data_IF_619828582145
#
_entry.id   IF_619828582145
#
_cell.length_a   1.000
_cell.length_b   1.000
_cell.length_c   1.000
_cell.angle_alpha   90.00
_cell.angle_beta   90.00
_cell.angle_gamma   90.00
#
_symmetry.space_group_name_H-M   'P 1'
#
loop_
_entity.id
_entity.type
_entity.pdbx_description
1 polymer ?
#
# COMPACT_ATOMS: atom_id res chain seq x y z
N UNK A 1 1.67 15.93 -1.19
CA UNK A 1 2.80 14.95 -0.82
C UNK A 1 2.83 15.00 0.63
N UNK A 2 3.68 16.38 1.04
CA UNK A 2 3.47 16.48 2.49
C UNK A 2 2.11 15.68 3.56
N UNK A 3 1.01 17.19 3.11
CA UNK A 3 -0.10 17.03 3.50
C UNK A 3 -0.98 15.27 3.76
N UNK A 4 -0.62 14.49 2.84
CA UNK A 4 -1.26 13.11 2.77
C UNK A 4 -1.00 12.62 4.04
N UNK A 5 0.72 12.72 4.18
CA UNK A 5 1.01 11.70 5.83
C UNK A 5 1.11 12.52 6.83
N UNK A 6 1.28 13.86 6.96
CA UNK A 6 2.33 14.50 7.47
C UNK A 6 0.75 14.29 8.81
N UNK A 7 1.47 14.17 10.31
CA UNK A 7 0.55 13.60 11.88
C UNK A 7 -0.03 12.63 11.70
N UNK A 8 -0.27 11.90 10.24
CA UNK A 8 -0.67 10.24 10.24
C UNK A 8 -0.08 9.32 10.70
N UNK A 9 -0.87 8.33 11.11
CA UNK A 9 -0.31 7.04 11.11
C UNK A 9 -0.43 6.39 10.04
N UNK A 10 0.78 5.62 9.50
CA UNK A 10 0.92 4.73 8.00
C UNK A 10 1.06 3.06 8.02
N UNK A 11 0.44 2.79 7.38
CA UNK A 11 0.63 1.17 7.02
C UNK A 11 1.16 0.93 5.63
N UNK A 12 2.36 0.16 5.41
CA UNK A 12 3.00 0.14 4.04
C UNK A 12 2.52 -1.42 3.63
N UNK A 13 1.64 -1.20 2.87
CA UNK A 13 1.47 -3.32 2.72
C UNK A 13 3.14 -3.59 1.28
N UNK A 14 3.63 -5.19 1.51
CA UNK A 14 4.65 -5.61 0.60
C UNK A 14 5.26 -4.54 0.72
N UNK A 15 6.43 -4.14 1.44
CA UNK A 15 7.00 -2.93 1.84
C UNK A 15 8.57 -3.07 1.03
N UNK A 16 8.89 -4.49 0.67
CA UNK A 16 9.97 -4.54 -0.12
C UNK A 16 11.29 -3.79 0.35
N UNK A 17 12.03 -2.97 -0.15
CA UNK A 17 12.91 -1.80 0.40
C UNK A 17 12.93 -1.17 1.74
N UNK A 18 11.11 -0.66 1.68
CA UNK A 18 10.54 0.09 2.97
C UNK A 18 11.08 1.43 2.32
N UNK A 19 11.17 1.76 1.06
CA UNK A 19 11.81 3.13 1.08
C UNK A 19 10.25 4.16 1.12
N UNK A 20 9.27 3.31 0.69
CA UNK A 20 7.73 4.70 0.69
C UNK A 20 7.48 4.91 2.16
N UNK A 21 7.24 4.14 2.80
CA UNK A 21 6.85 3.95 4.26
C UNK A 21 8.01 4.88 5.11
N UNK A 22 9.64 4.71 4.79
CA UNK A 22 10.84 5.47 5.29
C UNK A 22 10.51 7.21 4.73
N UNK A 23 9.99 7.31 3.94
CA UNK A 23 9.94 8.52 3.21
C UNK A 23 8.90 9.42 4.02
N UNK A 24 7.52 8.32 3.81
CA UNK A 24 6.37 8.60 4.86
C UNK A 24 6.94 9.51 6.48
N UNK A 25 8.06 8.32 7.21
CA UNK A 25 7.71 8.51 8.13
C UNK A 25 8.85 9.90 8.48
N UNK A 26 10.15 9.74 7.19
CA UNK A 26 10.69 11.35 7.69
C UNK A 26 9.97 12.13 7.34
N UNK A 27 9.00 12.78 6.24
CA UNK A 27 8.55 13.36 5.89
C UNK A 27 6.97 13.61 7.03
N UNK A 28 7.18 13.55 8.22
CA UNK A 28 6.65 13.79 9.35
C UNK A 28 4.92 12.85 9.61
N UNK A 29 4.61 11.42 9.13
CA UNK A 29 4.01 10.89 9.95
C UNK A 29 4.32 10.63 11.23
N UNK A 30 3.34 10.27 11.70
CA UNK A 30 3.33 10.06 13.62
C UNK A 30 3.86 8.47 13.63
N UNK A 31 3.59 7.87 12.77
CA UNK A 31 3.34 6.21 13.33
C UNK A 31 4.04 5.73 11.64
N UNK A 32 4.99 4.60 11.24
CA UNK A 32 4.61 4.00 10.28
C UNK A 32 5.15 2.54 10.32
N UNK A 33 4.38 1.60 10.15
CA UNK A 33 4.68 0.02 9.94
C UNK A 33 4.89 -0.04 8.76
N UNK A 34 5.73 -0.82 8.43
CA UNK A 34 6.16 -1.65 7.16
C UNK A 34 5.92 -3.03 7.36
N UNK A 35 5.23 -3.49 6.61
CA UNK A 35 4.54 -5.11 6.41
C UNK A 35 5.20 -5.84 4.95
N UNK A 36 5.46 -6.85 5.27
CA UNK A 36 6.11 -7.88 4.60
C UNK A 36 5.79 -9.22 4.35
N UNK A 37 5.53 -10.40 3.91
CA UNK A 37 5.62 -11.82 4.59
C UNK A 37 6.52 -12.53 3.93
N UNK A 38 7.73 -11.93 3.70
CA UNK A 38 8.92 -12.56 3.19
C UNK A 38 9.62 -11.99 4.75
N UNK A 39 10.57 -13.15 5.18
CA UNK A 39 11.61 -13.19 6.41
C UNK A 39 12.74 -12.36 5.83
N UNK A 40 13.32 -12.82 4.25
CA UNK A 40 14.65 -11.96 4.13
C UNK A 40 14.07 -10.58 3.96
N UNK A 41 13.18 -9.97 3.39
CA UNK A 41 12.47 -8.76 3.53
C UNK A 41 12.09 -7.93 4.79
N UNK A 42 11.59 -8.69 5.66
CA UNK A 42 11.42 -8.57 6.58
C UNK A 42 13.11 -7.80 7.82
N UNK A 43 13.85 -8.81 7.77
CA UNK A 43 15.67 -8.80 7.94
C UNK A 43 15.86 -7.11 7.15
N UNK A 44 15.83 -6.98 5.85
CA UNK A 44 16.16 -5.68 5.34
C UNK A 44 15.65 -4.54 5.73
N UNK A 45 14.62 -4.57 5.88
CA UNK A 45 13.10 -3.82 6.32
C UNK A 45 13.84 -2.70 7.74
N UNK A 46 14.50 -4.22 8.42
CA UNK A 46 14.61 -3.79 9.73
C UNK A 46 16.15 -3.23 9.73
N UNK A 47 17.13 -3.72 9.10
CA UNK A 47 18.47 -2.80 8.46
C UNK A 47 17.94 -1.72 7.66
N UNK A 48 17.02 -1.49 6.90
CA UNK A 48 17.06 0.12 6.23
C UNK A 48 16.21 0.95 7.37
N UNK A 49 15.66 0.22 8.48
CA UNK A 49 15.03 0.89 9.07
C UNK A 49 16.06 1.87 10.28
N UNK A 50 16.69 0.83 10.83
CA UNK A 50 17.93 1.38 11.76
C UNK A 50 18.83 2.30 11.08
N UNK A 51 19.46 2.21 9.65
CA UNK A 51 20.43 3.22 9.16
C UNK A 51 19.30 4.60 8.71
N UNK A 52 18.07 4.63 8.90
CA UNK A 52 17.32 5.86 8.64
C UNK A 52 17.22 6.27 9.39
N UNK A 53 17.51 5.40 10.80
CA UNK A 53 16.83 5.91 12.11
C UNK A 53 16.95 7.59 12.62
N UNK A 54 17.68 8.34 12.10
CA UNK A 54 17.90 9.57 12.36
C UNK A 54 16.78 10.39 11.96
N UNK A 55 16.74 10.15 10.47
CA UNK A 55 15.60 10.87 9.68
C UNK A 55 13.92 10.49 9.45
N UNK A 56 13.79 9.19 9.61
CA UNK A 56 12.72 7.97 10.17
C UNK A 56 12.19 7.45 11.03
N UNK A 57 12.57 8.38 12.48
CA UNK A 57 12.09 8.10 13.65
C UNK A 57 10.78 6.94 14.41
N UNK A 58 10.07 6.96 13.45
CA UNK A 58 8.70 5.90 14.00
C UNK A 58 8.09 5.06 13.36
N UNK A 59 9.35 4.12 12.65
CA UNK A 59 9.35 2.86 12.03
C UNK A 59 9.33 2.33 13.21
N UNK A 60 8.41 0.87 12.22
CA UNK A 60 8.48 -0.63 13.12
C UNK A 60 8.38 -1.64 11.84
N UNK A 61 8.29 -2.72 11.88
CA UNK A 61 8.44 -3.77 10.85
C UNK A 61 7.99 -4.60 11.43
N UNK A 62 7.07 -5.53 10.60
CA UNK A 62 6.03 -7.03 11.18
C UNK A 62 5.71 -7.40 10.07
N UNK A 63 5.51 -9.02 10.65
CA UNK A 63 5.63 -9.79 9.22
C UNK A 63 3.72 -9.84 8.93
N UNK A 64 3.00 -9.61 7.80
CA UNK A 64 1.75 -9.45 7.44
C UNK A 64 1.28 -10.73 7.00
N UNK A 65 0.60 -11.94 7.00
CA UNK A 65 -0.11 -12.67 5.85
C UNK A 65 -1.36 -11.98 5.33
N UNK A 66 -1.46 -12.03 4.72
CA UNK A 66 -2.89 -11.64 3.65
C UNK A 66 -4.03 -12.88 3.47
N UNK A 67 -3.64 -13.84 4.14
CA UNK A 67 -4.62 -15.04 4.17
C UNK A 67 -4.44 -14.96 5.73
N UNK A 68 -4.10 -14.52 6.65
CA UNK A 68 -4.46 -14.61 8.10
C UNK A 68 -5.71 -13.69 8.72
N UNK A 69 -6.50 -14.04 8.82
CA UNK A 69 -7.80 -13.10 9.31
C UNK A 69 -7.11 -12.07 10.54
N UNK A 70 -6.59 -13.15 11.61
CA UNK A 70 -5.93 -13.10 12.83
C UNK A 70 -5.08 -11.77 12.28
N UNK A 71 -4.41 -11.14 11.73
CA UNK A 71 -3.77 -10.67 11.47
C UNK A 71 -3.98 -9.13 10.76
N UNK A 72 -5.33 -9.13 9.66
CA UNK A 72 -5.69 -8.24 9.50
C UNK A 72 -6.77 -7.83 10.68
N UNK A 73 -7.24 -8.46 11.23
CA UNK A 73 -8.08 -8.20 12.40
C UNK A 73 -7.36 -7.02 13.57
N UNK A 74 -6.15 -7.13 13.77
CA UNK A 74 -5.25 -6.75 14.52
C UNK A 74 -4.97 -5.17 13.57
N UNK A 75 -4.74 -5.28 12.67
CA UNK A 75 -4.75 -3.70 11.99
C UNK A 75 -6.08 -3.30 11.41
N UNK A 76 -7.08 -3.99 11.73
CA UNK A 76 -8.58 -3.15 11.31
C UNK A 76 -8.39 -1.83 12.03
N UNK A 77 -8.91 -0.57 11.29
CA UNK A 77 -9.11 0.19 11.63
C UNK A 77 -8.07 1.16 12.35
N UNK A 78 -6.64 0.72 12.53
CA UNK A 78 -5.19 1.38 12.90
C UNK A 78 -4.41 2.42 12.48
N UNK A 79 -4.73 2.62 11.25
CA UNK A 79 -4.22 3.28 10.57
C UNK A 79 -5.05 4.24 9.50
N UNK A 80 -4.40 5.48 9.80
CA UNK A 80 -5.41 7.16 8.80
C UNK A 80 -4.84 6.82 7.26
N UNK A 81 -3.43 6.26 6.82
CA UNK A 81 -3.04 5.93 5.36
C UNK A 81 -2.66 4.25 5.55
N UNK A 82 -2.97 3.95 4.70
CA UNK A 82 -2.71 2.39 4.08
C UNK A 82 -1.79 2.87 2.94
N UNK A 83 -0.76 2.63 2.18
CA UNK A 83 -0.27 2.85 1.20
C UNK A 83 0.66 1.06 0.83
N UNK A 84 0.63 1.07 -0.88
CA UNK A 84 1.50 -0.43 -1.16
C UNK A 84 1.59 -0.29 -2.62
N UNK A 85 3.22 -0.51 -3.31
CA UNK A 85 3.33 -0.58 -4.61
C UNK A 85 3.51 -1.99 -5.38
N UNK A 86 3.15 -1.76 -6.00
CA UNK A 86 3.17 -3.75 -7.52
C UNK A 86 2.77 -4.54 -6.39
N UNK A 87 1.39 -4.75 -5.90
CA UNK A 87 0.84 -5.81 -4.90
C UNK A 87 -0.35 -6.21 -5.50
N UNK A 88 -0.33 -5.95 -7.10
CA UNK A 88 -1.70 -6.13 -7.85
C UNK A 88 -0.92 -7.38 -8.94
N UNK A 89 -0.21 -8.43 -8.86
CA UNK A 89 1.00 -8.89 -9.91
C UNK A 89 0.64 -10.33 -10.16
N UNK A 90 -0.37 -11.16 -9.33
CA UNK A 90 -0.96 -12.48 -9.00
C UNK A 90 -2.36 -12.05 -9.06
N UNK A 91 -2.98 -13.37 -10.00
CA UNK A 91 -4.40 -13.33 -9.79
C UNK A 91 -5.13 -13.88 -8.87
N UNK A 92 -4.50 -15.06 -8.28
CA UNK A 92 -4.41 -16.20 -6.98
C UNK A 92 -4.28 -15.25 -5.65
N UNK A 93 -3.53 -14.52 -5.72
CA UNK A 93 -3.82 -13.28 -4.81
C UNK A 93 -3.91 -12.08 -4.15
N UNK A 94 -4.89 -11.97 -5.66
CA UNK A 94 -5.82 -10.58 -5.83
C UNK A 94 -6.90 -10.56 -5.13
N UNK A 95 -7.64 -11.49 -5.01
CA UNK A 95 -8.73 -11.52 -3.83
C UNK A 95 -8.04 -11.09 -2.23
N UNK A 96 -7.58 -11.87 -2.17
CA UNK A 96 -7.38 -11.82 -0.64
C UNK A 96 -6.78 -10.38 -0.31
N UNK A 97 -5.86 -9.99 -1.17
CA UNK A 97 -5.53 -8.43 -1.03
C UNK A 97 -6.56 -7.76 -1.16
N UNK A 98 -7.54 -7.86 -1.75
CA UNK A 98 -8.87 -6.90 -2.04
C UNK A 98 -9.48 -7.09 -0.55
N UNK A 99 -9.89 -8.36 -0.06
CA UNK A 99 -10.54 -8.86 1.36
C UNK A 99 -9.77 -7.86 2.42
N UNK A 100 -8.26 -7.81 2.31
CA UNK A 100 -7.49 -6.89 3.42
C UNK A 100 -8.01 -5.56 3.02
N UNK A 101 -8.04 -5.21 2.08
CA UNK A 101 -8.79 -3.36 1.77
C UNK A 101 -9.96 -3.37 2.88
N UNK A 102 -10.46 -4.39 2.39
CA UNK A 102 -11.76 -4.12 3.13
C UNK A 102 -12.42 -4.08 4.59
N UNK A 103 -11.34 -5.22 4.71
CA UNK A 103 -10.90 -5.26 6.40
C UNK A 103 -10.17 -3.95 7.30
N UNK A 104 -9.47 -3.66 6.52
CA UNK A 104 -8.12 -2.16 7.02
C UNK A 104 -9.26 -0.75 6.93
N UNK A 105 -9.78 -0.38 5.86
CA UNK A 105 -10.86 0.75 5.56
C UNK A 105 -12.42 0.26 5.73
N UNK A 106 -12.01 1.27 7.11
CA UNK A 106 -13.46 1.09 8.25
C UNK A 106 -14.05 2.00 8.63
N UNK A 107 -13.00 3.43 8.48
CA UNK A 107 -13.52 4.69 9.13
C UNK A 107 -13.32 5.75 7.66
N UNK A 108 -14.37 6.48 7.93
CA UNK A 108 -14.11 7.42 6.54
C UNK A 108 -12.79 8.65 6.50
N UNK A 109 -12.24 8.71 7.34
CA UNK A 109 -10.99 9.44 7.51
C UNK A 109 -9.89 8.61 6.50
N UNK A 110 -10.04 7.02 6.87
CA UNK A 110 -8.86 6.71 5.86
C UNK A 110 -8.84 6.53 4.84
N UNK A 111 -7.72 6.59 4.37
CA UNK A 111 -7.60 6.37 2.93
C UNK A 111 -6.46 5.48 2.46
N UNK A 112 -6.44 4.71 1.33
CA UNK A 112 -5.34 3.92 0.98
C UNK A 112 -5.43 4.05 -0.36
N UNK A 113 -3.93 4.30 -0.58
CA UNK A 113 -2.84 4.71 -2.10
C UNK A 113 -2.16 3.43 -2.90
N UNK A 114 -2.75 2.29 -3.90
CA UNK A 114 -2.13 1.45 -4.42
C UNK A 114 -1.60 1.50 -5.91
N UNK A 115 -0.46 1.91 -6.19
CA UNK A 115 0.32 2.27 -6.95
C UNK A 115 0.48 0.57 -7.79
N UNK A 116 0.19 0.77 -8.91
CA UNK A 116 0.39 -0.79 -9.55
C UNK A 116 0.89 -0.71 -11.06
N UNK A 117 2.31 -0.96 -11.56
CA UNK A 117 2.75 -1.06 -12.68
C UNK A 117 1.58 -2.36 -13.38
N UNK A 118 0.89 -2.15 -14.93
CA UNK A 118 0.45 -2.93 -14.89
C UNK A 118 1.05 -3.75 -16.14
N UNK A 119 1.17 -5.07 -15.84
CA UNK A 119 2.06 -5.81 -16.20
C UNK A 119 1.41 -7.12 -17.70
N UNK A 120 0.11 -7.19 -16.49
CA UNK A 120 -0.94 -8.12 -17.16
C UNK A 120 -2.22 -7.45 -16.55
N UNK A 121 -3.00 -6.73 -18.10
CA UNK A 121 -4.25 -6.16 -18.24
C UNK A 121 -5.22 -7.14 -17.09
N UNK A 122 -5.56 -8.56 -17.49
CA UNK A 122 -6.06 -9.34 -16.71
C UNK A 122 -6.23 -9.18 -15.57
N UNK A 123 -4.82 -9.37 -14.32
CA UNK A 123 -4.56 -9.51 -13.11
C UNK A 123 -5.16 -7.69 -12.52
N UNK A 124 -4.49 -6.70 -13.22
CA UNK A 124 -5.33 -5.55 -12.89
C UNK A 124 -6.72 -5.48 -13.05
N UNK A 125 -7.39 -5.30 -14.32
CA UNK A 125 -8.70 -5.59 -14.50
C UNK A 125 -9.84 -6.04 -13.63
N UNK A 126 -9.37 -7.83 -13.02
CA UNK A 126 -10.02 -8.52 -11.65
C UNK A 126 -9.54 -7.71 -10.27
N UNK A 127 -8.91 -6.75 -9.98
CA UNK A 127 -8.86 -6.10 -8.94
C UNK A 127 -9.25 -4.57 -8.82
N UNK A 128 -9.73 -4.00 -10.09
CA UNK A 128 -10.64 -2.86 -10.66
C UNK A 128 -12.11 -3.70 -10.33
N UNK A 129 -12.39 -4.94 -10.99
CA UNK A 129 -13.61 -4.95 -10.98
C UNK A 129 -13.99 -5.42 -9.24
N UNK A 130 -13.15 -6.03 -8.18
CA UNK A 130 -13.88 -6.23 -7.15
C UNK A 130 -13.41 -4.95 -6.77
N UNK A 131 -13.26 -3.91 -6.91
CA UNK A 131 -13.25 -2.23 -6.53
C UNK A 131 -14.58 -1.82 -6.69
N UNK A 132 -14.88 -2.30 -7.84
CA UNK A 132 -16.52 -1.54 -8.65
C UNK A 132 -17.43 -2.15 -8.04
N UNK A 133 -17.02 -3.59 -7.93
CA UNK A 133 -18.62 -4.27 -7.24
C UNK A 133 -18.57 -4.37 -5.20
N UNK A 134 -17.44 -3.51 -4.66
CA UNK A 134 -17.39 -3.86 -3.58
C UNK A 134 -19.14 -2.96 -2.92
N UNK A 135 -19.56 -3.38 -1.67
CA UNK A 135 -20.68 -2.69 -1.44
C UNK A 135 -20.04 -1.79 -0.18
N UNK A 136 -18.89 -1.31 0.31
CA UNK A 136 -18.41 -1.03 1.32
C UNK A 136 -17.35 0.31 1.33
N UNK A 137 -16.48 0.10 0.26
CA UNK A 137 -15.37 0.68 -0.60
C UNK A 137 -15.74 1.45 -1.91
N UNK A 138 -15.51 2.63 -1.89
CA UNK A 138 -15.01 3.44 -3.06
C UNK A 138 -13.86 3.53 -3.76
N UNK A 139 -13.71 3.85 -4.99
CA UNK A 139 -12.27 3.53 -5.51
C UNK A 139 -12.33 5.03 -6.84
N UNK A 140 -10.91 5.28 -7.15
CA UNK A 140 -10.95 6.20 -8.12
C UNK A 140 -9.72 6.08 -8.68
N UNK A 141 -9.50 5.24 -10.08
CA UNK A 141 -8.11 4.76 -10.60
C UNK A 141 -7.49 5.73 -11.26
N UNK A 142 -6.55 6.49 -11.60
CA UNK A 142 -5.97 7.05 -12.23
C UNK A 142 -4.53 6.43 -13.34
N UNK A 143 -4.44 6.94 -14.17
CA UNK A 143 -2.79 6.89 -15.16
C UNK A 143 -2.15 8.01 -14.66
N UNK A 144 -1.02 7.30 -13.80
CA UNK A 144 -0.16 8.15 -13.68
C UNK A 144 1.32 8.14 -14.24
N UNK A 145 1.22 7.12 -15.29
CA UNK A 145 2.49 6.86 -16.50
C UNK A 145 3.27 8.23 -16.77
N UNK A 146 2.23 9.06 -17.24
CA UNK A 146 2.99 10.36 -17.69
C UNK A 146 3.09 11.56 -16.80
N UNK A 147 3.29 11.43 -15.46
CA UNK A 147 4.19 11.95 -14.16
C UNK A 147 5.08 11.98 -13.66
N UNK A 148 5.70 10.90 -14.53
CA UNK A 148 6.81 10.82 -13.78
C UNK A 148 7.68 9.78 -15.21
N UNK A 149 8.87 10.90 -15.82
CA UNK A 149 10.03 10.25 -16.03
C UNK A 149 11.39 9.20 -15.43
N UNK A 150 11.22 8.66 -14.56
CA UNK A 150 11.94 8.72 -13.15
C UNK A 150 12.43 6.99 -13.42
N UNK A 151 11.33 6.35 -13.80
CA UNK A 151 11.95 4.96 -13.81
C UNK A 151 10.73 3.88 -15.06
N UNK A 152 11.09 4.34 -16.17
CA UNK A 152 10.84 3.63 -17.75
C UNK A 152 12.13 2.76 -18.13
N UNK A 153 11.68 1.70 -17.58
CA UNK A 153 13.20 0.97 -18.77
C UNK A 153 12.53 0.88 -20.14
N UNK A 154 13.89 1.67 -20.62
CA UNK A 154 13.15 2.33 -21.93
C UNK A 154 12.87 1.41 -23.15
N UNK A 155 11.90 0.38 -23.18
CA UNK A 155 11.39 -0.62 -23.77
C UNK A 155 10.24 -1.26 -23.18
N UNK A 156 9.01 -0.85 -22.48
CA UNK A 156 7.88 -1.59 -22.26
C UNK A 156 6.80 -0.63 -22.03
N UNK A 157 5.69 -1.24 -22.99
CA UNK A 157 4.72 -0.33 -22.84
C UNK A 157 3.36 -0.38 -21.38
N UNK A 158 4.57 -0.30 -20.38
CA UNK A 158 3.79 -0.45 -19.01
C UNK A 158 3.21 0.69 -18.68
N UNK A 159 1.99 0.89 -18.59
CA UNK A 159 1.17 1.68 -17.57
C UNK A 159 1.62 1.73 -16.01
N UNK A 160 1.65 2.65 -15.30
CA UNK A 160 1.33 3.16 -13.80
C UNK A 160 -0.25 3.37 -13.42
N UNK A 161 -1.05 2.69 -12.89
CA UNK A 161 -1.89 3.04 -12.58
C UNK A 161 -2.21 3.70 -10.28
N UNK A 162 -2.68 4.76 -10.50
CA UNK A 162 -2.95 4.71 -9.23
C UNK A 162 -4.39 4.74 -8.69
N UNK A 163 -4.49 3.23 -7.61
CA UNK A 163 -6.12 3.42 -6.97
C UNK A 163 -5.45 4.29 -5.68
N UNK A 164 -6.75 4.98 -5.83
CA UNK A 164 -7.43 5.62 -4.31
C UNK A 164 -8.41 5.03 -3.92
N UNK A 165 -8.43 4.31 -2.69
CA UNK A 165 -9.41 3.94 -2.41
C UNK A 165 -10.34 4.67 -0.53
N UNK A 166 -11.63 4.44 -0.51
CA UNK A 166 -12.07 4.94 0.97
C UNK A 166 -13.41 4.27 1.06
N UNK A 167 -13.67 4.41 2.43
CA UNK A 167 -15.29 4.09 2.89
C UNK A 167 -16.02 4.83 1.54
N UNK A 168 -17.41 4.35 1.67
CA UNK A 168 -18.40 4.75 0.94
C UNK A 168 -18.80 6.04 1.56
N UNK A 169 -19.48 7.07 1.06
CA UNK A 169 -20.16 7.97 1.62
C UNK A 169 -21.73 7.42 1.81
N UNK A 170 -21.71 7.14 2.65
CA UNK A 170 -23.58 6.92 3.14
C UNK A 170 -24.07 8.24 3.50
#
# INVERSE_FOLDING_TARGET
MHDLVRGKSVLELGSGTGLLGLVCSAIGATETLLTDMNKDVLNLLKINSDINSETSKCVSVKELDWFSDDDMSELKGKYDVIIGSDLVYDPDITPEFFKMLETLVTDKKQMAYIASTVRREETFNQFTQLLESSAVLESSTMDISDLSPIFIQENSDCSVKLSIIALKQI
#
